data_IF_211500684981
#
_entry.id   IF_211500684981
#
_cell.length_a   1.000
_cell.length_b   1.000
_cell.length_c   1.000
_cell.angle_alpha   90.00
_cell.angle_beta   90.00
_cell.angle_gamma   90.00
#
_symmetry.space_group_name_H-M   'P 1'
#
loop_
_entity.id
_entity.type
_entity.pdbx_description
1 polymer ?
#
# COMPACT_ATOMS: atom_id res chain seq x y z
N UNK A 1 36.53 34.43 10.18
CA UNK A 1 35.56 33.21 10.30
C UNK A 1 34.37 33.29 9.59
N UNK A 2 33.58 34.40 10.43
CA UNK A 2 32.35 33.91 9.75
C UNK A 2 31.37 34.90 8.81
N UNK A 3 32.64 36.10 8.53
CA UNK A 3 32.50 36.07 7.01
C UNK A 3 32.68 35.41 5.59
N UNK A 4 34.06 34.69 5.93
CA UNK A 4 34.29 33.08 5.24
C UNK A 4 32.91 32.37 5.21
N UNK A 5 31.63 31.86 6.26
CA UNK A 5 30.84 31.26 6.37
C UNK A 5 29.81 31.76 5.59
N UNK A 6 29.73 33.41 5.48
CA UNK A 6 28.18 34.09 4.85
C UNK A 6 28.72 34.17 4.01
N UNK A 7 29.75 34.22 3.34
CA UNK A 7 29.98 34.64 1.96
C UNK A 7 29.35 33.57 1.12
N UNK A 8 30.51 32.30 1.99
CA UNK A 8 30.11 31.15 1.23
C UNK A 8 28.24 30.84 1.15
N UNK A 9 27.76 31.22 2.19
CA UNK A 9 26.29 30.68 2.30
C UNK A 9 25.23 32.15 1.15
N UNK A 10 26.02 32.88 0.89
CA UNK A 10 25.46 33.44 -0.04
C UNK A 10 25.48 32.98 -1.54
N UNK A 11 26.08 31.74 -1.99
CA UNK A 11 25.97 31.19 -3.31
C UNK A 11 24.75 30.12 -2.71
N UNK A 12 24.32 29.81 -3.96
CA UNK A 12 23.40 28.55 -3.83
C UNK A 12 23.48 27.28 -2.72
N UNK A 13 22.57 26.71 -2.15
CA UNK A 13 22.85 25.79 -1.11
C UNK A 13 22.74 24.88 -1.98
N UNK A 14 24.02 23.97 -1.56
CA UNK A 14 24.86 22.59 -2.22
C UNK A 14 26.03 22.81 -3.14
N UNK A 15 26.58 24.31 -3.65
CA UNK A 15 27.45 24.77 -3.85
C UNK A 15 28.68 23.96 -3.67
N UNK A 16 29.79 23.35 -4.22
CA UNK A 16 30.72 22.58 -4.29
C UNK A 16 31.79 23.89 -4.47
N UNK A 17 32.38 24.08 -3.24
CA UNK A 17 33.84 25.55 -3.63
C UNK A 17 35.07 24.36 -3.51
N UNK A 18 35.82 25.03 -4.71
CA UNK A 18 37.09 24.77 -5.17
C UNK A 18 38.14 25.76 -4.11
N UNK A 19 39.29 25.29 -4.27
CA UNK A 19 40.40 26.39 -3.51
C UNK A 19 40.27 27.83 -4.27
N UNK A 20 40.46 27.47 -5.58
CA UNK A 20 40.20 28.61 -6.39
C UNK A 20 39.07 29.79 -5.94
N UNK A 21 38.16 29.03 -6.01
CA UNK A 21 36.69 29.54 -5.46
C UNK A 21 36.76 30.33 -4.05
N UNK A 22 37.15 29.53 -2.98
CA UNK A 22 38.06 30.49 -1.63
C UNK A 22 38.77 31.52 -2.08
N UNK A 23 39.89 31.41 -2.61
CA UNK A 23 40.72 32.74 -2.98
C UNK A 23 39.93 34.15 -3.74
N UNK A 24 39.38 33.45 -4.38
CA UNK A 24 38.30 34.55 -5.24
C UNK A 24 37.65 35.26 -4.59
N UNK A 25 37.06 34.70 -3.29
CA UNK A 25 35.95 35.83 -2.19
C UNK A 25 36.59 36.74 -1.95
N UNK A 26 37.93 36.81 -1.96
CA UNK A 26 38.88 37.83 -0.83
C UNK A 26 38.55 37.48 0.49
N UNK A 27 38.68 37.21 1.04
CA UNK A 27 38.52 36.77 2.54
C UNK A 27 39.25 36.61 3.16
N UNK A 28 40.44 36.14 2.85
CA UNK A 28 42.62 36.31 3.34
C UNK A 28 43.47 37.05 2.59
N UNK A 29 44.00 38.10 3.17
CA UNK A 29 45.42 38.57 2.42
C UNK A 29 46.31 37.42 1.71
N UNK A 30 46.23 36.74 2.39
CA UNK A 30 47.45 35.42 2.36
C UNK A 30 46.41 34.14 2.06
N UNK A 31 47.35 33.27 1.86
CA UNK A 31 46.77 31.59 1.29
C UNK A 31 46.90 30.96 2.82
N UNK A 32 48.28 31.37 3.50
CA UNK A 32 48.10 30.66 4.74
C UNK A 32 47.22 30.94 5.77
N UNK A 33 46.79 32.21 5.73
CA UNK A 33 44.95 32.46 6.26
C UNK A 33 44.36 32.03 5.74
N UNK A 34 43.98 31.69 4.69
CA UNK A 34 42.66 31.18 3.95
C UNK A 34 42.77 29.52 4.34
N UNK A 35 43.72 28.95 4.53
CA UNK A 35 44.20 27.44 4.99
C UNK A 35 43.42 27.21 6.67
N UNK A 36 44.62 28.51 7.29
CA UNK A 36 43.86 28.10 8.64
C UNK A 36 42.25 28.52 8.77
N UNK A 37 41.59 29.73 8.32
CA UNK A 37 40.34 29.87 8.75
C UNK A 37 39.07 28.63 8.03
N UNK A 38 40.01 27.83 7.06
CA UNK A 38 39.17 26.48 6.08
C UNK A 38 39.80 25.79 7.42
N UNK A 39 40.47 25.02 7.58
CA UNK A 39 40.87 24.25 8.88
C UNK A 39 39.96 24.71 10.49
N UNK A 40 39.68 25.83 10.30
CA UNK A 40 39.02 26.21 11.49
C UNK A 40 37.30 26.02 11.41
N UNK A 41 37.11 26.11 10.33
CA UNK A 41 35.61 25.85 9.79
C UNK A 41 35.51 24.06 9.23
N UNK A 42 36.69 23.51 8.89
CA UNK A 42 36.25 21.96 9.32
C UNK A 42 36.31 21.89 10.87
N UNK A 43 37.41 22.77 11.50
CA UNK A 43 37.23 21.83 12.71
C UNK A 43 35.79 21.88 13.32
N UNK A 44 34.96 23.22 13.17
CA UNK A 44 34.18 23.26 13.97
C UNK A 44 32.55 22.87 12.90
N UNK A 45 33.08 21.97 12.03
CA UNK A 45 32.34 21.02 11.31
C UNK A 45 31.02 22.20 10.25
N UNK A 46 31.68 23.75 9.73
CA UNK A 46 30.81 24.24 8.71
C UNK A 46 31.24 23.52 7.46
N UNK A 47 32.36 23.44 7.32
CA UNK A 47 32.69 22.75 5.96
C UNK A 47 32.90 21.78 5.81
N UNK A 48 32.48 20.78 5.24
CA UNK A 48 32.60 19.16 4.80
C UNK A 48 33.74 19.08 3.66
N UNK A 49 34.95 18.31 4.17
CA UNK A 49 36.25 18.61 3.58
C UNK A 49 35.80 17.32 2.47
N UNK A 50 35.62 17.26 1.12
CA UNK A 50 35.04 16.18 -0.35
C UNK A 50 36.34 16.29 -1.30
N UNK A 51 36.89 15.39 -1.95
CA UNK A 51 37.87 15.10 -2.76
C UNK A 51 36.78 14.79 -4.45
N UNK A 52 36.66 15.93 -4.70
CA UNK A 52 36.26 15.91 -6.52
C UNK A 52 37.44 15.75 -7.35
N UNK A 53 37.17 15.20 -8.45
CA UNK A 53 38.27 14.53 -9.21
C UNK A 53 39.62 14.91 -9.51
N UNK A 54 40.29 13.73 -8.13
CA UNK A 54 41.15 14.73 -7.64
C UNK A 54 41.80 16.07 -7.00
N UNK A 55 40.72 16.76 -7.17
CA UNK A 55 41.36 17.86 -6.16
C UNK A 55 40.18 18.05 -4.66
N UNK A 56 40.92 18.93 -3.68
CA UNK A 56 40.51 18.88 -2.60
C UNK A 56 38.80 19.61 -2.62
N UNK A 57 37.57 19.45 -2.12
CA UNK A 57 36.65 20.56 -2.31
C UNK A 57 35.89 20.72 -0.84
N UNK A 58 34.92 21.86 -0.63
CA UNK A 58 34.15 22.12 0.21
C UNK A 58 32.97 22.06 0.21
N UNK A 59 32.44 21.54 1.04
CA UNK A 59 30.46 21.84 1.15
C UNK A 59 30.13 22.33 1.78
N UNK A 60 29.63 23.47 1.93
CA UNK A 60 28.83 24.19 3.00
C UNK A 60 27.81 23.63 3.92
N UNK A 61 27.94 23.33 5.47
CA UNK A 61 26.85 22.66 6.12
C UNK A 61 26.28 23.86 6.72
N UNK A 62 24.83 23.90 7.29
CA UNK A 62 23.97 24.97 7.90
C UNK A 62 24.49 24.47 9.37
N UNK A 63 24.49 25.43 10.00
CA UNK A 63 25.07 26.25 11.17
C UNK A 63 24.71 25.23 12.33
N UNK A 64 23.54 24.79 11.75
CA UNK A 64 22.31 23.95 13.05
C UNK A 64 23.31 21.77 12.58
N UNK A 65 23.39 21.38 11.17
CA UNK A 65 24.31 20.36 11.16
C UNK A 65 25.36 20.26 11.46
N UNK A 66 25.99 21.36 11.61
CA UNK A 66 27.36 21.71 12.27
C UNK A 66 27.27 22.04 13.56
N UNK A 67 26.37 22.53 14.18
CA UNK A 67 25.99 22.31 15.87
C UNK A 67 25.94 21.11 16.47
N UNK A 68 24.51 20.09 16.07
CA UNK A 68 24.61 18.64 15.50
C UNK A 68 25.89 17.75 15.81
N UNK A 69 26.95 18.16 14.66
CA UNK A 69 27.83 17.09 14.80
C UNK A 69 28.80 17.53 15.63
N UNK A 70 29.15 18.53 15.67
CA UNK A 70 29.88 19.14 17.22
C UNK A 70 29.97 18.73 18.55
N UNK A 71 28.51 18.44 18.66
CA UNK A 71 28.09 17.45 19.92
C UNK A 71 28.01 16.10 20.28
N UNK A 72 28.67 15.43 19.22
CA UNK A 72 29.27 13.74 18.77
C UNK A 72 30.55 13.45 19.39
N UNK A 73 30.59 12.35 19.55
CA UNK A 73 31.59 11.81 19.77
C UNK A 73 32.49 11.72 18.51
N UNK A 74 33.58 11.47 18.30
CA UNK A 74 35.12 11.12 16.97
C UNK A 74 34.14 9.61 16.61
N UNK A 75 33.79 8.73 17.77
CA UNK A 75 32.98 7.51 17.06
C UNK A 75 31.82 7.40 16.41
N UNK A 76 31.08 8.72 17.08
CA UNK A 76 29.53 8.44 16.76
C UNK A 76 29.42 9.22 15.28
N UNK A 77 30.44 10.40 15.20
CA UNK A 77 30.64 11.39 13.99
C UNK A 77 31.40 10.32 12.88
N UNK A 78 31.90 9.23 12.79
CA UNK A 78 32.14 8.31 12.15
C UNK A 78 30.88 7.33 11.73
N UNK A 79 30.44 6.76 12.28
CA UNK A 79 29.34 5.97 12.06
C UNK A 79 28.12 6.69 11.62
N UNK A 80 27.71 8.21 12.05
CA UNK A 80 27.05 9.07 11.29
C UNK A 80 27.02 9.45 9.71
N UNK A 81 28.28 9.38 9.84
CA UNK A 81 29.17 9.46 8.32
C UNK A 81 28.94 8.39 7.21
N UNK A 82 29.32 7.25 8.08
CA UNK A 82 28.53 5.96 6.84
C UNK A 82 26.94 5.58 6.60
N UNK A 83 26.64 6.13 7.84
CA UNK A 83 24.89 6.13 7.74
C UNK A 83 24.67 7.30 6.61
N UNK A 84 24.91 8.31 6.77
CA UNK A 84 24.69 9.34 5.41
C UNK A 84 25.18 9.43 4.31
N UNK A 85 26.62 8.11 3.85
CA UNK A 85 26.80 7.47 2.93
C UNK A 85 26.07 6.63 1.92
N UNK A 86 25.14 6.17 2.86
CA UNK A 86 24.19 4.56 2.78
C UNK A 86 22.75 5.46 2.51
N UNK A 87 22.61 6.68 2.24
CA UNK A 87 21.40 7.62 1.96
C UNK A 87 20.14 6.56 2.22
N UNK A 88 19.28 6.64 1.25
CA UNK A 88 17.44 6.12 1.60
C UNK A 88 17.84 3.83 1.50
N UNK A 89 18.82 3.56 0.96
CA UNK A 89 19.28 1.90 1.42
C UNK A 89 19.72 1.98 3.27
N UNK A 90 19.78 2.69 3.81
CA UNK A 90 20.17 2.38 4.85
C UNK A 90 21.78 1.73 5.59
N UNK A 91 22.04 1.46 6.30
CA UNK A 91 22.81 0.54 6.83
C UNK A 91 22.53 -0.24 7.59
N UNK A 92 22.92 -1.86 7.52
CA UNK A 92 22.78 -2.51 8.65
C UNK A 92 24.15 -2.53 9.57
N UNK A 93 23.98 -3.04 11.00
CA UNK A 93 24.34 -3.09 11.85
C UNK A 93 25.98 -3.73 11.66
N UNK A 94 25.82 -5.29 11.32
CA UNK A 94 26.91 -5.50 11.22
C UNK A 94 27.49 -4.89 9.71
N UNK A 95 27.09 -4.64 8.89
CA UNK A 95 28.03 -3.81 7.78
C UNK A 95 28.60 -2.53 8.47
N UNK A 96 27.76 -1.92 9.04
CA UNK A 96 28.41 -0.91 9.84
C UNK A 96 29.67 -1.36 10.49
N UNK A 97 29.69 -2.21 11.63
CA UNK A 97 30.72 -2.90 11.97
C UNK A 97 31.79 -3.22 11.46
N UNK A 98 31.39 -3.74 10.20
CA UNK A 98 32.68 -4.53 9.17
C UNK A 98 33.46 -3.21 8.56
N UNK A 99 32.55 -2.34 8.36
CA UNK A 99 33.64 -0.65 7.87
C UNK A 99 33.86 -0.19 8.63
N UNK A 100 33.08 0.31 9.92
CA UNK A 100 34.36 1.44 10.89
C UNK A 100 35.27 0.05 11.88
N UNK A 101 35.25 -1.09 11.58
CA UNK A 101 35.83 -1.64 12.04
C UNK A 101 36.22 -1.63 14.35
N UNK A 102 34.59 -0.90 14.60
CA UNK A 102 34.58 -0.88 15.63
C UNK A 102 33.86 -1.96 16.99
N UNK A 103 34.24 -1.97 17.83
CA UNK A 103 33.38 -3.32 18.91
C UNK A 103 32.24 -3.27 19.35
N UNK A 104 31.75 -4.12 19.19
CA UNK A 104 30.18 -4.32 19.23
C UNK A 104 29.34 -3.20 20.45
N UNK A 105 29.98 -3.51 21.44
CA UNK A 105 29.27 -2.57 22.67
C UNK A 105 29.57 -1.19 22.09
N UNK A 106 30.80 -0.51 21.76
CA UNK A 106 30.52 0.68 21.38
C UNK A 106 29.52 1.19 20.16
N UNK A 107 29.73 0.48 19.18
CA UNK A 107 28.36 0.49 18.37
C UNK A 107 27.01 0.22 18.34
N UNK A 108 26.67 -0.18 19.78
CA UNK A 108 25.38 -0.26 20.23
C UNK A 108 25.38 1.22 21.05
N UNK A 109 26.67 1.53 21.85
CA UNK A 109 26.03 2.77 22.55
C UNK A 109 26.40 4.02 21.79
N UNK A 110 26.85 4.14 20.75
CA UNK A 110 27.02 5.58 19.59
C UNK A 110 25.34 5.32 19.04
N UNK A 111 24.90 4.07 18.88
CA UNK A 111 23.89 3.96 18.11
C UNK A 111 22.87 4.33 18.77
N UNK A 112 22.61 3.88 19.96
CA UNK A 112 21.52 4.62 21.03
C UNK A 112 21.92 6.00 20.81
N UNK A 113 22.69 6.72 21.49
CA UNK A 113 23.33 7.74 21.51
C UNK A 113 22.96 8.58 20.13
N UNK A 114 22.51 7.89 18.75
CA UNK A 114 22.71 8.84 17.63
C UNK A 114 21.03 9.01 17.52
N UNK A 115 20.22 7.87 18.14
CA UNK A 115 18.91 7.60 17.65
C UNK A 115 17.98 8.50 18.90
N UNK A 116 18.91 9.02 20.02
CA UNK A 116 17.97 9.49 21.61
C UNK A 116 18.66 11.20 21.13
N UNK A 117 19.61 11.18 20.19
CA UNK A 117 20.01 12.82 19.50
C UNK A 117 18.63 12.83 18.02
N UNK A 118 18.12 11.83 17.97
CA UNK A 118 16.95 12.53 16.62
C UNK A 118 17.76 12.09 15.21
N UNK A 119 19.27 11.96 15.38
CA UNK A 119 20.00 11.97 13.74
C UNK A 119 19.94 10.84 12.90
N UNK A 120 19.70 9.51 13.74
CA UNK A 120 19.42 8.38 13.19
C UNK A 120 18.31 7.77 13.66
N UNK A 121 17.49 7.21 12.43
CA UNK A 121 16.37 6.13 12.97
C UNK A 121 16.70 5.00 12.87
N UNK A 122 16.17 3.74 13.33
CA UNK A 122 16.22 2.70 12.64
C UNK A 122 14.45 2.04 12.40
N UNK A 123 14.85 0.85 11.39
CA UNK A 123 13.62 0.58 10.80
C UNK A 123 14.13 -1.34 10.30
N UNK A 124 13.38 -1.48 10.17
CA UNK A 124 13.32 -3.20 10.33
C UNK A 124 12.74 -3.43 9.30
N UNK A 125 13.94 -4.28 8.25
CA UNK A 125 14.07 -4.47 6.57
C UNK A 125 12.89 -5.62 6.52
N UNK A 126 11.85 -5.07 4.98
CA UNK A 126 10.66 -6.10 5.15
C UNK A 126 11.43 -7.44 4.46
N UNK A 127 12.37 -7.56 3.45
CA UNK A 127 12.99 -8.30 2.66
C UNK A 127 14.08 -9.27 3.81
N UNK A 128 14.37 -8.86 4.84
CA UNK A 128 14.68 -9.38 5.65
C UNK A 128 14.91 -9.58 6.97
N UNK A 129 13.60 -10.09 7.51
CA UNK A 129 13.00 -9.18 8.84
C UNK A 129 13.48 -9.40 10.32
N UNK A 130 14.58 -9.79 10.49
CA UNK A 130 16.16 -10.34 11.17
C UNK A 130 16.50 -9.29 11.30
N UNK A 131 17.08 -8.31 10.39
CA UNK A 131 17.85 -7.19 10.18
C UNK A 131 17.18 -5.74 10.26
N UNK A 132 17.72 -5.32 11.41
CA UNK A 132 17.65 -3.66 11.64
C UNK A 132 18.48 -3.02 11.07
N UNK A 133 17.94 -1.96 10.07
CA UNK A 133 18.79 -1.14 9.08
C UNK A 133 18.62 0.15 10.36
N UNK A 134 19.98 1.11 9.69
CA UNK A 134 19.62 2.31 10.68
C UNK A 134 20.12 3.95 9.32
N UNK A 135 19.16 4.59 9.24
CA UNK A 135 19.17 5.64 8.24
C UNK A 135 18.91 7.14 9.07
N UNK A 136 19.36 7.85 8.19
CA UNK A 136 19.14 9.15 8.82
C UNK A 136 17.67 9.97 9.21
N UNK A 137 17.45 10.62 10.13
CA UNK A 137 15.91 10.51 10.86
C UNK A 137 14.97 11.45 9.22
N UNK A 138 15.74 12.28 8.82
CA UNK A 138 15.61 13.61 7.78
C UNK A 138 15.08 12.81 6.47
N UNK A 139 15.77 11.66 6.21
CA UNK A 139 15.67 10.57 4.70
C UNK A 139 14.43 9.60 4.96
N UNK A 140 13.39 9.25 4.06
CA UNK A 140 12.68 8.06 3.86
C UNK A 140 13.38 6.87 3.09
N UNK A 141 13.15 5.86 4.41
CA UNK A 141 13.73 4.24 3.49
C UNK A 141 13.04 4.40 2.18
N UNK A 142 13.85 3.68 1.52
CA UNK A 142 13.62 2.66 0.14
C UNK A 142 13.00 1.67 0.56
N UNK A 143 12.57 1.86 -0.71
CA UNK A 143 11.17 0.39 -0.69
C UNK A 143 11.51 -0.59 -0.68
N UNK A 144 12.86 -1.29 -0.72
CA UNK A 144 13.54 -2.32 -0.34
C UNK A 144 13.58 -2.78 0.97
N UNK A 145 13.26 -1.52 2.06
CA UNK A 145 13.30 -1.75 3.21
C UNK A 145 12.20 -1.33 4.10
N UNK A 146 11.29 -0.07 3.68
CA UNK A 146 10.29 0.06 3.88
C UNK A 146 8.60 -1.04 3.60
N UNK A 147 9.73 -1.86 2.37
CA UNK A 147 8.12 -2.46 1.96
C UNK A 147 7.32 -1.43 1.26
N UNK A 148 6.22 -2.14 0.34
CA UNK A 148 4.87 -1.35 0.04
C UNK A 148 3.94 -0.75 0.49
N UNK A 149 2.97 0.03 -0.08
CA UNK A 149 2.65 1.20 0.70
C UNK A 149 1.12 0.38 1.79
N UNK A 150 1.24 -0.66 1.42
CA UNK A 150 0.16 -1.74 2.28
C UNK A 150 0.71 -2.72 2.82
N UNK A 151 1.90 -2.15 3.51
CA UNK A 151 2.62 -2.84 4.59
C UNK A 151 3.03 -2.20 5.59
N UNK A 152 3.00 -2.46 7.33
CA UNK A 152 3.01 -2.32 8.21
C UNK A 152 3.72 -2.78 9.02
N UNK A 153 5.10 -2.56 9.84
CA UNK A 153 5.64 -3.19 10.29
C UNK A 153 6.53 -4.51 10.07
N UNK A 154 6.33 -4.85 8.32
CA UNK A 154 6.86 -5.64 7.91
C UNK A 154 6.07 -7.08 7.54
N UNK A 155 4.39 -6.54 7.91
CA UNK A 155 3.58 -7.57 7.48
C UNK A 155 2.50 -6.79 6.49
N UNK A 156 1.68 -7.19 5.81
CA UNK A 156 0.80 -6.97 4.90
C UNK A 156 -0.34 -6.35 5.96
N UNK A 157 -1.06 -5.19 6.49
CA UNK A 157 -1.94 -4.30 6.87
C UNK A 157 -3.54 -5.00 5.93
N UNK A 158 -4.07 -6.03 6.47
CA UNK A 158 -5.09 -6.60 6.10
C UNK A 158 -6.30 -5.70 6.46
N UNK A 159 -6.33 -5.04 7.41
CA UNK A 159 -7.45 -3.86 7.99
C UNK A 159 -7.02 -2.62 7.03
N UNK A 160 -6.12 -2.29 7.17
CA UNK A 160 -5.40 -1.06 5.59
C UNK A 160 -5.77 -1.59 4.08
N UNK A 161 -5.52 -2.44 4.05
CA UNK A 161 -6.01 -2.65 2.65
C UNK A 161 -7.39 -3.20 2.82
N UNK A 162 -8.43 -3.60 3.29
CA UNK A 162 -10.03 -3.37 3.33
C UNK A 162 -10.36 -2.39 3.20
N UNK A 163 -9.90 -1.08 4.13
CA UNK A 163 -10.21 0.49 4.10
C UNK A 163 -10.42 0.85 3.16
N UNK A 164 -8.78 0.75 2.22
CA UNK A 164 -8.76 1.16 1.23
C UNK A 164 -9.22 1.31 -0.17
N UNK A 165 -9.56 -0.59 -0.24
CA UNK A 165 -10.17 -0.76 -0.92
C UNK A 165 -11.71 -0.50 -0.99
N UNK A 166 -12.15 -0.65 0.31
CA UNK A 166 -14.02 0.07 0.21
C UNK A 166 -13.80 1.68 -0.46
N UNK A 167 -12.78 2.22 0.06
CA UNK A 167 -12.27 3.74 -0.63
C UNK A 167 -12.31 4.02 -2.08
N UNK A 168 -11.31 3.14 -2.42
CA UNK A 168 -11.38 2.84 -3.97
C UNK A 168 -12.28 2.61 -5.11
N UNK A 169 -13.65 1.10 -4.10
CA UNK A 169 -14.29 1.17 -4.99
C UNK A 169 -15.33 2.00 -5.30
N UNK A 170 -15.34 3.10 -3.70
CA UNK A 170 -16.56 3.89 -4.04
C UNK A 170 -16.23 5.06 -5.14
N UNK A 171 -14.70 5.23 -5.20
CA UNK A 171 -14.18 6.24 -5.93
C UNK A 171 -14.38 5.60 -7.17
N UNK A 172 -14.16 4.61 -7.57
CA UNK A 172 -15.04 3.57 -9.24
C UNK A 172 -15.82 3.74 -9.40
N UNK A 173 -16.86 3.41 -8.37
CA UNK A 173 -18.40 3.62 -8.66
C UNK A 173 -18.87 4.88 -8.95
N UNK A 174 -18.38 6.05 -8.41
CA UNK A 174 -19.15 7.71 -8.67
C UNK A 174 -18.33 7.93 -10.07
N UNK A 175 -17.11 7.37 -10.10
CA UNK A 175 -16.82 7.50 -11.75
C UNK A 175 -17.95 6.52 -13.09
N UNK A 176 -18.03 5.47 -12.84
CA UNK A 176 -18.41 4.94 -13.74
C UNK A 176 -19.89 4.25 -13.53
N UNK A 177 -20.31 4.88 -12.79
CA UNK A 177 -21.78 4.80 -11.74
C UNK A 177 -22.87 5.92 -11.94
N UNK A 178 -23.75 5.51 -12.11
CA UNK A 178 -25.28 7.07 -12.04
C UNK A 178 -26.11 6.24 -10.60
N UNK A 179 -26.68 6.97 -9.63
CA UNK A 179 -27.59 6.87 -8.72
C UNK A 179 -29.30 6.79 -9.46
N UNK A 180 -30.58 5.86 -9.69
CA UNK A 180 -31.19 5.89 -10.36
C UNK A 180 -32.41 5.69 -9.36
N UNK A 181 -33.40 6.24 -9.77
CA UNK A 181 -34.83 5.41 -8.82
C UNK A 181 -34.39 3.41 -9.07
N UNK A 182 -35.97 3.31 -8.14
CA UNK A 182 -35.78 1.78 -8.53
C UNK A 182 -36.71 1.24 -9.45
N UNK A 183 -37.25 2.03 -10.24
CA UNK A 183 -37.82 2.37 -11.20
C UNK A 183 -37.86 2.34 -12.94
N UNK A 184 -35.81 3.24 -12.58
CA UNK A 184 -35.79 3.31 -13.48
C UNK A 184 -35.46 2.09 -15.36
N UNK A 185 -35.59 2.32 -16.22
CA UNK A 185 -35.79 1.81 -17.17
C UNK A 185 -37.13 0.80 -16.82
N UNK A 186 -37.81 0.63 -16.16
CA UNK A 186 -39.53 -0.09 -16.02
C UNK A 186 -40.40 0.57 -17.09
N UNK A 187 -39.98 0.32 -18.42
CA UNK A 187 -40.76 0.39 -19.76
C UNK A 187 -42.34 -0.75 -19.70
N UNK A 188 -42.20 -1.86 -18.70
CA UNK A 188 -43.05 -2.33 -18.68
C UNK A 188 -45.19 -1.83 -17.96
N UNK A 189 -45.69 -1.90 -18.93
CA UNK A 189 -47.08 -1.57 -18.45
C UNK A 189 -47.68 -2.14 -17.34
N UNK A 190 -48.47 -1.30 -16.82
CA UNK A 190 -48.65 -1.60 -15.43
C UNK A 190 -49.55 -2.40 -15.22
N UNK A 191 -50.34 -3.76 -16.07
CA UNK A 191 -51.75 -4.22 -16.50
C UNK A 191 -51.26 -5.61 -16.13
N UNK A 192 -50.73 -5.95 -14.48
CA UNK A 192 -50.49 -7.15 -14.25
C UNK A 192 -51.36 -8.06 -14.14
N UNK A 193 -52.88 -7.91 -14.29
CA UNK A 193 -53.66 -8.71 -15.01
C UNK A 193 -53.85 -9.56 -16.58
N UNK A 194 -53.52 -8.67 -17.63
CA UNK A 194 -52.52 -9.01 -18.49
C UNK A 194 -51.59 -9.70 -18.91
N UNK A 195 -50.88 -9.74 -18.28
CA UNK A 195 -49.55 -10.10 -18.27
C UNK A 195 -49.40 -11.64 -16.97
N UNK A 196 -50.10 -11.77 -16.03
CA UNK A 196 -50.88 -13.30 -15.83
C UNK A 196 -51.92 -13.90 -16.35
N UNK A 197 -52.84 -13.08 -16.93
CA UNK A 197 -53.57 -13.74 -18.20
C UNK A 197 -52.48 -14.38 -19.46
N UNK A 198 -51.68 -14.04 -19.82
CA UNK A 198 -50.69 -14.17 -21.25
C UNK A 198 -49.99 -15.80 -20.51
N UNK A 199 -49.37 -15.59 -18.88
CA UNK A 199 -48.12 -16.24 -18.63
C UNK A 199 -49.14 -17.31 -18.02
N UNK A 200 -49.96 -17.31 -17.85
CA UNK A 200 -51.67 -18.99 -17.42
C UNK A 200 -51.43 -19.37 -19.33
N UNK A 201 -51.76 -18.37 -19.76
CA UNK A 201 -52.26 -19.20 -21.04
C UNK A 201 -50.93 -19.70 -22.17
N UNK A 202 -49.97 -19.12 -21.47
CA UNK A 202 -48.98 -20.06 -22.08
C UNK A 202 -48.13 -21.29 -21.47
N UNK A 203 -48.87 -21.33 -20.05
CA UNK A 203 -48.57 -22.21 -19.21
C UNK A 203 -49.26 -23.68 -19.41
N UNK A 204 -50.95 -23.18 -19.75
CA UNK A 204 -51.94 -24.27 -20.00
C UNK A 204 -51.71 -25.16 -21.12
N UNK A 205 -51.02 -24.39 -22.39
CA UNK A 205 -50.56 -25.00 -23.42
C UNK A 205 -49.26 -26.11 -23.35
N UNK A 206 -48.81 -26.39 -22.21
CA UNK A 206 -47.49 -27.76 -21.83
C UNK A 206 -48.17 -28.67 -21.82
N UNK A 207 -48.30 -29.55 -22.33
CA UNK A 207 -48.55 -31.24 -22.19
C UNK A 207 -47.78 -32.08 -21.38
N UNK A 208 -45.79 -31.61 -21.53
CA UNK A 208 -44.90 -32.42 -21.24
C UNK A 208 -43.48 -31.41 -20.48
N UNK A 209 -43.72 -31.92 -18.90
CA UNK A 209 -42.72 -31.11 -18.23
C UNK A 209 -41.00 -30.73 -18.87
N UNK A 210 -40.86 -31.98 -20.01
CA UNK A 210 -39.92 -32.01 -20.48
C UNK A 210 -39.62 -30.91 -21.82
N UNK A 211 -41.26 -29.92 -22.10
CA UNK A 211 -41.92 -28.57 -23.40
C UNK A 211 -41.69 -27.80 -22.28
N UNK A 212 -41.40 -27.75 -20.63
CA UNK A 212 -41.50 -26.64 -19.92
C UNK A 212 -40.53 -25.22 -20.15
N UNK A 213 -41.31 -24.24 -20.94
CA UNK A 213 -40.57 -22.99 -21.03
C UNK A 213 -39.50 -22.66 -19.41
N UNK A 214 -38.15 -22.36 -19.53
CA UNK A 214 -37.33 -21.78 -18.70
C UNK A 214 -38.45 -21.43 -17.80
N UNK A 215 -38.71 -21.18 -16.17
CA UNK A 215 -39.40 -20.47 -15.36
C UNK A 215 -38.49 -19.17 -15.11
N UNK A 216 -39.24 -18.09 -15.93
CA UNK A 216 -37.72 -17.02 -15.41
C UNK A 216 -38.30 -16.58 -13.98
N UNK A 217 -37.08 -16.60 -13.55
CA UNK A 217 -36.89 -16.35 -11.66
C UNK A 217 -37.94 -14.81 -11.40
N UNK A 218 -38.79 -15.31 -10.39
CA UNK A 218 -39.98 -14.21 -9.73
C UNK A 218 -38.98 -12.70 -9.69
N UNK A 219 -39.07 -11.65 -10.28
CA UNK A 219 -38.32 -10.28 -9.48
C UNK A 219 -39.72 -9.84 -8.71
N UNK A 220 -39.34 -9.80 -7.58
CA UNK A 220 -40.43 -8.93 -6.56
C UNK A 220 -40.52 -7.56 -7.10
N UNK A 221 -41.57 -6.98 -7.04
CA UNK A 221 -41.51 -5.57 -7.66
C UNK A 221 -40.60 -4.84 -6.92
N UNK A 222 -39.84 -3.91 -7.62
CA UNK A 222 -39.12 -2.84 -6.82
C UNK A 222 -39.78 -1.93 -6.22
N UNK A 223 -39.63 -1.40 -5.25
CA UNK A 223 -39.80 -0.20 -4.67
C UNK A 223 -39.47 0.89 -5.49
N UNK A 224 -40.20 1.68 -5.96
CA UNK A 224 -39.79 3.12 -6.51
C UNK A 224 -38.92 4.06 -6.08
N UNK A 225 -39.01 3.85 -4.23
CA UNK A 225 -38.50 4.58 -3.46
C UNK A 225 -36.93 4.52 -3.45
N UNK A 226 -36.78 3.22 -3.81
CA UNK A 226 -35.15 2.45 -4.09
C UNK A 226 -34.11 3.13 -5.09
N UNK A 227 -33.24 2.72 -4.23
CA UNK A 227 -31.88 3.35 -4.92
C UNK A 227 -31.38 2.87 -5.75
N UNK A 228 -30.88 2.29 -6.64
CA UNK A 228 -30.78 1.68 -7.80
C UNK A 228 -29.08 2.02 -8.49
N UNK A 229 -28.13 1.36 -8.66
CA UNK A 229 -27.24 1.92 -8.90
C UNK A 229 -26.59 1.62 -11.12
N UNK A 230 -26.38 2.25 -11.48
CA UNK A 230 -26.36 1.58 -13.41
C UNK A 230 -25.10 2.60 -13.87
N UNK A 231 -24.86 1.75 -14.59
CA UNK A 231 -23.37 2.21 -15.60
C UNK A 231 -23.91 3.55 -16.05
N UNK A 232 -23.11 4.51 -16.58
CA UNK A 232 -22.76 5.97 -17.24
C UNK A 232 -23.52 5.21 -18.73
N UNK A 233 -23.84 5.78 -19.27
CA UNK A 233 -23.58 5.98 -21.01
C UNK A 233 -22.25 5.89 -21.54
N UNK A 234 -21.14 6.50 -20.93
CA UNK A 234 -20.22 7.02 -21.42
C UNK A 234 -19.50 7.24 -20.51
N UNK A 235 -18.91 6.42 -19.63
CA UNK A 235 -18.04 6.57 -18.46
C UNK A 235 -16.54 6.30 -18.74
N UNK A 236 -15.41 7.14 -18.22
CA UNK A 236 -14.39 7.12 -18.26
C UNK A 236 -14.22 6.17 -17.45
N UNK A 237 -13.40 4.89 -18.07
CA UNK A 237 -13.10 3.90 -16.68
C UNK A 237 -11.59 4.59 -16.36
N UNK A 238 -11.58 4.18 -15.05
CA UNK A 238 -10.07 4.74 -14.61
C UNK A 238 -9.34 3.52 -14.20
N UNK A 239 -8.06 4.26 -14.19
CA UNK A 239 -7.02 3.27 -14.64
C UNK A 239 -6.23 3.13 -13.17
N UNK A 240 -4.99 1.89 -13.32
CA UNK A 240 -4.22 2.14 -12.02
C UNK A 240 -3.64 3.27 -11.61
N UNK A 241 -3.22 4.71 -12.47
CA UNK A 241 -2.42 5.33 -12.28
C UNK A 241 -2.91 6.99 -12.06
N UNK A 242 -4.47 6.90 -12.81
CA UNK A 242 -5.52 7.63 -12.47
C UNK A 242 -6.10 7.50 -10.98
N UNK A 243 -6.33 6.11 -10.45
CA UNK A 243 -6.64 6.05 -9.22
C UNK A 243 -5.56 6.07 -8.14
N UNK A 244 -4.12 5.58 -8.50
CA UNK A 244 -2.77 6.38 -7.76
C UNK A 244 -2.67 7.60 -7.39
N UNK A 245 -2.57 8.71 -8.55
CA UNK A 245 -2.71 9.84 -8.61
C UNK A 245 -3.84 10.48 -7.64
N UNK A 246 -4.93 9.75 -7.88
CA UNK A 246 -6.03 10.35 -6.91
C UNK A 246 -6.14 10.30 -5.44
N UNK A 247 -5.36 8.89 -4.89
CA UNK A 247 -5.31 8.49 -3.79
C UNK A 247 -4.03 9.53 -3.25
N UNK A 248 -3.09 9.51 -3.81
CA UNK A 248 -2.05 10.38 -3.47
C UNK A 248 -2.61 11.75 -3.13
N UNK A 249 -3.41 12.40 -4.19
CA UNK A 249 -3.71 13.91 -4.12
C UNK A 249 -4.96 13.88 -2.80
N UNK A 250 -5.38 13.29 -1.92
CA UNK A 250 -6.10 12.51 -1.10
C UNK A 250 -5.76 12.93 -0.09
N UNK A 251 -4.23 12.48 -0.19
CA UNK A 251 -3.38 12.42 1.18
C UNK A 251 -3.84 11.41 2.34
N UNK A 252 -4.40 10.36 1.36
CA UNK A 252 -5.57 9.28 2.31
C UNK A 252 -4.27 8.48 3.32
N UNK A 253 -3.22 8.36 2.65
CA UNK A 253 -2.20 7.43 3.38
C UNK A 253 -1.03 8.36 3.91
N UNK A 254 -0.97 9.01 5.25
CA UNK A 254 0.22 9.49 5.55
C UNK A 254 1.67 8.98 5.46
N UNK A 255 2.18 9.98 4.82
CA UNK A 255 3.69 9.45 4.72
C UNK A 255 3.75 8.18 3.86
N UNK A 256 3.32 7.69 3.22
CA UNK A 256 3.15 6.34 1.94
C UNK A 256 2.60 7.19 1.05
N UNK A 257 3.60 7.40 -0.27
CA UNK A 257 3.54 7.29 -1.85
C UNK A 257 2.87 5.85 -2.35
N UNK A 258 1.43 5.89 -3.11
CA UNK A 258 1.67 5.13 -3.66
C UNK A 258 1.74 4.96 -5.08
N UNK A 259 2.50 3.74 -5.87
CA UNK A 259 2.42 4.00 -7.36
C UNK A 259 1.50 3.36 -7.90
N UNK A 260 1.77 3.49 -9.26
CA UNK A 260 0.65 2.74 -10.44
C UNK A 260 1.19 1.37 -10.44
N UNK A 261 1.89 0.73 -9.62
CA UNK A 261 2.52 -0.70 -9.70
C UNK A 261 1.92 -1.10 -8.62
N UNK A 262 1.68 -0.55 -7.39
CA UNK A 262 0.86 -0.81 -6.08
C UNK A 262 -0.37 -1.33 -6.27
N UNK A 263 -1.25 -0.06 -7.06
CA UNK A 263 -2.29 0.17 -7.27
C UNK A 263 -3.00 -0.94 -8.53
N UNK A 264 -1.89 -1.20 -9.36
CA UNK A 264 -2.64 -2.44 -10.06
C UNK A 264 -2.96 -3.72 -9.49
N UNK A 265 -1.81 -3.89 -8.54
CA UNK A 265 -1.94 -4.88 -7.71
C UNK A 265 -3.10 -5.21 -6.54
N UNK A 266 -3.56 -4.06 -6.38
CA UNK A 266 -4.45 -3.65 -5.20
C UNK A 266 -5.61 -3.56 -6.44
N UNK A 267 -5.75 -3.57 -7.47
CA UNK A 267 -7.10 -3.29 -7.77
C UNK A 267 -7.43 -5.00 -8.66
N UNK A 268 -5.81 -5.83 -8.90
CA UNK A 268 -6.50 -7.03 -9.19
C UNK A 268 -6.98 -8.08 -8.42
N UNK A 269 -5.95 -7.48 -7.22
CA UNK A 269 -6.99 -8.33 -5.55
C UNK A 269 -8.83 -7.89 -5.88
N UNK A 270 -8.80 -6.58 -5.73
CA UNK A 270 -10.23 -6.21 -6.04
C UNK A 270 -10.96 -7.03 -7.25
N UNK A 271 -10.90 -7.61 -8.32
CA UNK A 271 -11.12 -7.94 -9.38
C UNK A 271 -11.08 -9.39 -9.27
N UNK A 272 -10.56 -10.58 -8.30
CA UNK A 272 -10.57 -11.23 -7.53
C UNK A 272 -11.78 -11.41 -6.79
N UNK A 273 -11.80 -10.23 -5.60
CA UNK A 273 -12.76 -10.29 -4.82
C UNK A 273 -14.11 -9.92 -5.52
N UNK A 274 -14.34 -9.74 -7.01
CA UNK A 274 -15.43 -9.88 -7.36
C UNK A 274 -16.39 -8.20 -6.81
N UNK A 275 -15.64 -7.40 -6.66
CA UNK A 275 -15.44 -6.16 -6.56
C UNK A 275 -15.74 -5.05 -7.11
N UNK A 276 -14.73 -5.80 -8.20
CA UNK A 276 -14.03 -4.70 -9.55
C UNK A 276 -14.57 -5.72 -10.95
N UNK A 277 -14.38 -5.17 -11.97
CA UNK A 277 -14.90 -5.60 -13.56
C UNK A 277 -13.28 -4.86 -14.05
N UNK A 278 -12.75 -6.02 -14.93
CA UNK A 278 -11.22 -5.25 -15.37
C UNK A 278 -12.44 -5.60 -17.13
N UNK A 279 -12.24 -4.51 -17.84
CA UNK A 279 -13.27 -4.23 -19.20
C UNK A 279 -11.81 -4.69 -20.37
N UNK A 280 -10.87 -3.66 -20.43
CA UNK A 280 -9.83 -3.56 -20.75
C UNK A 280 -8.36 -3.64 -20.11
N UNK A 281 -7.51 -4.47 -20.59
CA UNK A 281 -5.78 -4.66 -20.03
C UNK A 281 -5.45 -4.20 -19.12
N UNK A 282 -5.82 -2.60 -19.08
CA UNK A 282 -5.34 -1.55 -17.55
C UNK A 282 -6.40 -0.66 -17.05
N UNK A 283 -8.08 -1.02 -17.72
CA UNK A 283 -9.44 -0.14 -16.82
C UNK A 283 -10.28 -0.88 -16.36
N UNK A 284 -10.81 -0.34 -15.57
CA UNK A 284 -11.73 -0.83 -14.06
C UNK A 284 -13.13 -0.25 -14.30
N UNK A 285 -13.82 -1.12 -13.58
CA UNK A 285 -15.54 -0.42 -13.54
C UNK A 285 -15.96 -1.40 -12.40
N UNK A 286 -16.97 -0.86 -11.14
CA UNK A 286 -17.62 -1.60 -10.38
C UNK A 286 -18.59 -2.33 -10.75
N UNK A 287 -18.49 -3.22 -9.91
CA UNK A 287 -19.63 -4.80 -10.80
C UNK A 287 -21.10 -4.05 -9.96
N UNK A 288 -21.68 -4.41 -10.59
CA UNK A 288 -23.23 -3.81 -10.36
C UNK A 288 -23.64 -5.33 -10.30
N UNK A 289 -23.46 -6.44 -9.96
CA UNK A 289 -23.84 -7.77 -9.45
C UNK A 289 -23.04 -8.05 -8.58
N UNK A 290 -23.00 -7.03 -7.53
CA UNK A 290 -22.45 -7.77 -6.60
C UNK A 290 -24.09 -8.79 -5.68
N UNK A 291 -23.54 -9.78 -6.16
CA UNK A 291 -24.60 -10.77 -5.77
C UNK A 291 -24.21 -11.23 -4.52
N UNK A 292 -24.40 -10.80 -3.74
CA UNK A 292 -24.74 -11.35 -2.39
C UNK A 292 -25.95 -12.19 -1.74
N UNK A 293 -26.45 -12.48 -2.95
CA UNK A 293 -26.65 -13.35 -3.40
C UNK A 293 -25.84 -14.68 -3.86
N UNK A 294 -25.32 -15.03 -2.57
CA UNK A 294 -24.47 -16.47 -2.57
C UNK A 294 -25.39 -17.15 -3.27
N UNK A 295 -25.32 -17.70 -4.65
CA UNK A 295 -25.57 -18.49 -5.06
C UNK A 295 -25.01 -19.91 -4.76
N UNK A 296 -25.57 -20.15 -3.39
CA UNK A 296 -25.54 -21.39 -2.90
C UNK A 296 -26.03 -22.48 -3.82
N UNK A 297 -25.66 -23.10 -4.60
CA UNK A 297 -25.69 -24.32 -5.00
C UNK A 297 -26.29 -25.56 -4.27
N UNK A 298 -27.47 -25.77 -3.70
CA UNK A 298 -28.28 -26.69 -3.05
C UNK A 298 -27.56 -27.75 -2.25
N UNK A 299 -26.19 -28.29 -3.58
CA UNK A 299 -25.28 -28.85 -3.04
C UNK A 299 -23.84 -28.84 -1.59
N UNK A 300 -24.07 -27.18 -1.37
CA UNK A 300 -22.87 -26.86 -0.64
C UNK A 300 -24.00 -26.28 0.40
N UNK A 301 -25.17 -26.24 0.47
CA UNK A 301 -25.92 -25.92 1.92
C UNK A 301 -26.02 -27.09 2.37
N UNK A 302 -26.13 -28.09 1.92
CA UNK A 302 -26.67 -29.63 2.38
C UNK A 302 -25.53 -30.30 2.93
N UNK A 303 -25.34 -31.19 4.09
CA UNK A 303 -24.21 -31.36 4.66
C UNK A 303 -23.61 -32.42 4.14
N UNK A 304 -24.47 -32.95 2.61
CA UNK A 304 -23.36 -34.26 2.06
C UNK A 304 -22.37 -33.08 0.95
N UNK A 305 -22.66 -32.47 0.43
CA UNK A 305 -21.88 -31.18 -0.40
C UNK A 305 -20.29 -31.24 0.23
N UNK A 306 -20.40 -31.12 1.82
CA UNK A 306 -18.97 -30.52 2.35
C UNK A 306 -18.82 -32.17 3.52
N UNK A 307 -19.13 -33.16 3.10
CA UNK A 307 -19.26 -34.03 4.16
C UNK A 307 -17.75 -34.81 3.73
N UNK A 308 -16.77 -35.12 4.96
CA UNK A 308 -15.45 -35.41 4.79
C UNK A 308 -15.32 -36.91 4.71
N UNK A 309 -16.22 -37.42 4.73
CA UNK A 309 -16.67 -38.82 4.64
C UNK A 309 -17.31 -39.53 3.27
N UNK A 310 -17.81 -38.69 3.36
CA UNK A 310 -18.68 -38.72 1.54
C UNK A 310 -18.66 -40.30 0.90
N UNK A 311 -17.67 -40.24 0.46
CA UNK A 311 -16.50 -41.75 -0.03
C UNK A 311 -17.21 -42.93 0.87
N UNK A 312 -17.54 -42.75 1.70
CA UNK A 312 -17.94 -43.96 2.96
C UNK A 312 -19.22 -44.14 3.56
N UNK A 313 -20.00 -43.17 2.49
CA UNK A 313 -21.27 -43.28 2.91
C UNK A 313 -22.07 -44.17 1.84
N UNK A 314 -22.88 -45.07 2.33
CA UNK A 314 -23.38 -46.45 1.93
C UNK A 314 -24.05 -47.50 2.39
N UNK A 315 -23.93 -48.44 2.24
CA UNK A 315 -25.20 -49.57 2.71
C UNK A 315 -24.03 -50.48 3.85
N UNK A 316 -23.78 -49.74 5.07
CA UNK A 316 -23.28 -50.22 6.11
C UNK A 316 -22.94 -48.82 7.37
N UNK A 317 -22.07 -49.20 7.82
CA UNK A 317 -22.08 -48.39 9.14
C UNK A 317 -21.97 -46.79 9.22
N UNK A 318 -21.88 -46.50 8.47
CA UNK A 318 -21.85 -45.05 7.32
C UNK A 318 -23.29 -45.07 6.60
N UNK A 319 -24.27 -43.87 6.90
CA UNK A 319 -25.15 -44.45 6.12
C UNK A 319 -26.22 -43.20 6.37
N UNK A 320 -27.16 -42.48 5.29
CA UNK A 320 -27.49 -41.17 5.08
C UNK A 320 -28.66 -41.74 6.61
N UNK A 321 -29.25 -42.82 7.39
CA UNK A 321 -30.34 -42.82 8.38
C UNK A 321 -29.34 -42.96 9.13
N UNK A 322 -27.80 -43.50 9.82
CA UNK A 322 -27.17 -43.18 10.71
C UNK A 322 -26.44 -41.80 10.97
N UNK A 323 -26.09 -41.00 9.20
CA UNK A 323 -25.36 -39.63 9.59
C UNK A 323 -25.81 -38.77 10.52
N UNK A 324 -24.64 -38.25 11.40
CA UNK A 324 -25.08 -37.55 12.52
C UNK A 324 -25.23 -36.37 11.92
N UNK A 325 -24.38 -35.86 10.79
CA UNK A 325 -24.51 -34.52 10.36
C UNK A 325 -25.54 -34.26 9.45
N UNK A 326 -26.54 -34.77 9.19
CA UNK A 326 -27.47 -34.80 8.76
C UNK A 326 -28.54 -34.89 9.60
N UNK A 327 -28.83 -35.72 10.61
CA UNK A 327 -29.65 -35.55 11.75
C UNK A 327 -29.07 -33.81 12.36
N UNK A 328 -27.72 -33.35 12.31
CA UNK A 328 -28.21 -32.15 13.08
C UNK A 328 -28.31 -30.97 12.14
N UNK A 329 -28.00 -31.43 10.71
CA UNK A 329 -28.77 -30.10 9.86
C UNK A 329 -30.26 -29.92 9.82
N UNK A 330 -30.90 -31.51 10.32
CA UNK A 330 -32.11 -31.21 9.98
C UNK A 330 -32.91 -30.63 11.40
N UNK A 331 -32.11 -31.04 12.66
CA UNK A 331 -32.99 -30.86 13.92
C UNK A 331 -32.96 -31.90 14.07
N UNK A 332 -33.03 -33.11 13.89
CA UNK A 332 -33.76 -34.64 14.27
C UNK A 332 -32.54 -35.90 14.69
N UNK A 333 -32.74 -36.60 15.14
CA UNK A 333 -31.91 -37.61 15.92
C UNK A 333 -31.85 -38.86 15.10
N UNK A 334 -30.75 -38.70 14.40
CA UNK A 334 -29.99 -39.89 13.59
C UNK A 334 -30.30 -41.47 14.05
N UNK A 335 -30.42 -42.20 13.26
CA UNK A 335 -30.54 -43.45 13.89
C UNK A 335 -28.81 -44.18 14.30
N UNK A 336 -29.89 -45.01 15.84
CA UNK A 336 -28.42 -45.43 16.34
C UNK A 336 -28.39 -46.91 16.10
N UNK A 337 -27.52 -47.34 15.40
CA UNK A 337 -26.65 -48.80 14.61
C UNK A 337 -26.68 -49.52 16.48
#
# INVERSE_FOLDING_TARGET
MDLLYEKCAQRAAGTIFFQRDLQNMQVAETLGELTMLVGQLCAQHLLKLMTFDSEMCWKLRTRSEADKLRRLNPDERLLYHHIDQAQNEGIWSKALRARTNVTQQLLTKCLKSLESKDLVQSVMSVKFPNRKMYLLKDLRPSEDIAGGPWQSEGDFDAALIDTISGVVARYIESETCIKVPGNWNDYTPMDRAQAIAQKKAQVQGVRDIEDSLAVQPYKPPVDPTAVRVVHRNNPQYPTAGTVASWLNAKEILKDKHVRDDDMEQLLEMMVLDGRLEKISGATYRTVLMASDTKTFNGFVDAPCGNCPVFDLCGEGAISARTCVYFGEWLATESEVI
#
